data_IF_635307407808
#
_entry.id   IF_635307407808
#
_cell.length_a   1.000
_cell.length_b   1.000
_cell.length_c   1.000
_cell.angle_alpha   90.00
_cell.angle_beta   90.00
_cell.angle_gamma   90.00
#
_symmetry.space_group_name_H-M   'P 1'
#
loop_
_entity.id
_entity.type
_entity.pdbx_description
1 polymer ?
#
# COMPACT_ATOMS: atom_id res chain seq x y z
N UNK A 1 11.08 -20.28 -15.29
CA UNK A 1 10.24 -19.22 -15.00
C UNK A 1 10.31 -18.16 -14.39
N UNK A 2 10.24 -17.17 -14.39
CA UNK A 2 11.00 -15.92 -13.70
C UNK A 2 9.36 -15.56 -12.97
N UNK A 3 9.82 -15.92 -11.82
CA UNK A 3 8.58 -14.96 -11.09
C UNK A 3 8.88 -13.78 -10.65
N UNK A 4 7.17 -13.20 -11.17
CA UNK A 4 7.42 -11.55 -10.92
C UNK A 4 7.02 -11.54 -10.07
N UNK A 5 7.61 -10.38 -9.15
CA UNK A 5 7.12 -10.17 -7.97
C UNK A 5 5.84 -8.76 -8.21
N UNK A 6 4.41 -8.92 -8.08
CA UNK A 6 3.80 -7.79 -8.01
C UNK A 6 3.91 -6.22 -7.20
N UNK A 7 4.40 -5.46 -7.41
CA UNK A 7 3.78 -4.42 -6.60
C UNK A 7 2.67 -3.36 -7.22
N UNK A 8 2.13 -3.19 -5.40
CA UNK A 8 0.98 -2.34 -5.55
C UNK A 8 1.42 -0.98 -5.07
N UNK A 9 1.01 -0.21 -5.92
CA UNK A 9 0.65 1.64 -5.52
C UNK A 9 -0.42 1.57 -5.41
N UNK A 10 -0.93 2.16 -3.68
CA UNK A 10 -1.58 1.98 -3.00
C UNK A 10 -1.60 3.69 -2.60
N UNK A 11 -2.81 4.24 -2.21
CA UNK A 11 -3.13 6.02 -1.82
C UNK A 11 -2.68 5.42 -0.11
N UNK A 12 -2.45 6.34 0.67
CA UNK A 12 -2.41 6.39 1.81
C UNK A 12 -4.00 6.41 3.03
N UNK A 13 -5.05 5.61 2.27
CA UNK A 13 -6.25 5.41 2.98
C UNK A 13 -5.66 4.48 4.47
N UNK A 14 -6.80 4.91 5.39
CA UNK A 14 -6.32 4.16 6.61
C UNK A 14 -7.07 2.87 6.55
N UNK A 15 -7.68 2.15 5.62
CA UNK A 15 -8.05 1.33 5.73
C UNK A 15 -7.49 0.17 5.19
N UNK A 16 -6.40 0.40 4.55
CA UNK A 16 -4.91 -0.58 4.34
C UNK A 16 -3.71 -0.66 5.59
N UNK A 17 -4.07 0.58 6.28
CA UNK A 17 -3.27 0.37 7.49
C UNK A 17 -4.05 -0.78 8.63
N UNK A 18 -5.17 -1.33 8.33
CA UNK A 18 -5.92 -2.03 9.21
C UNK A 18 -4.91 -2.90 9.51
N UNK A 19 -4.78 -3.83 10.69
CA UNK A 19 -4.30 -4.91 10.54
C UNK A 19 -4.61 -6.29 10.40
N UNK A 20 -5.84 -6.52 9.30
CA UNK A 20 -6.10 -7.36 8.45
C UNK A 20 -5.13 -7.08 7.18
N UNK A 21 -5.15 -6.19 6.66
CA UNK A 21 -4.42 -6.03 5.45
C UNK A 21 -3.22 -6.07 5.64
N UNK A 22 -2.37 -5.71 6.62
CA UNK A 22 -1.18 -5.49 7.40
C UNK A 22 -0.79 -7.09 7.37
N UNK A 23 -1.35 -7.83 7.77
CA UNK A 23 -1.13 -9.59 8.13
C UNK A 23 -1.31 -10.34 6.70
N UNK A 24 -2.03 -9.94 5.93
CA UNK A 24 -2.38 -10.62 4.56
C UNK A 24 -0.93 -10.09 3.98
N UNK A 25 -0.97 -8.80 3.84
CA UNK A 25 0.61 -7.91 2.96
C UNK A 25 1.59 -8.90 3.76
N UNK A 26 2.08 -9.36 5.13
CA UNK A 26 2.96 -9.90 6.11
C UNK A 26 3.19 -11.93 5.16
N UNK A 27 1.75 -12.21 5.52
CA UNK A 27 1.77 -13.64 4.52
C UNK A 27 2.19 -13.50 3.20
N UNK A 28 2.38 -12.60 2.26
CA UNK A 28 2.38 -12.50 0.66
C UNK A 28 3.62 -11.96 0.43
N UNK A 29 4.50 -11.30 1.28
CA UNK A 29 5.88 -10.22 1.20
C UNK A 29 6.90 -11.23 0.20
N UNK A 30 6.56 -12.62 0.08
CA UNK A 30 7.42 -12.84 -1.04
C UNK A 30 7.15 -12.56 -3.04
N UNK A 31 5.81 -12.46 -2.87
CA UNK A 31 5.05 -12.72 -4.02
C UNK A 31 4.38 -11.22 -4.07
N UNK A 32 4.27 -10.48 -3.20
CA UNK A 32 3.43 -8.96 -3.42
C UNK A 32 4.33 -7.75 -2.20
N UNK A 33 3.93 -6.56 -2.66
CA UNK A 33 5.13 -5.83 -2.35
C UNK A 33 4.08 -4.26 -2.37
N UNK A 34 3.61 -3.81 -1.10
CA UNK A 34 2.88 -2.47 -1.30
C UNK A 34 3.77 -1.18 -1.23
N UNK A 35 3.32 -0.36 -1.74
CA UNK A 35 4.17 1.24 -1.78
C UNK A 35 3.08 1.97 -1.54
N UNK A 36 3.11 2.58 -0.48
CA UNK A 36 1.66 3.93 -0.30
C UNK A 36 2.42 5.05 -0.79
N UNK A 37 1.74 5.57 -1.37
CA UNK A 37 2.16 7.10 -2.13
C UNK A 37 2.07 7.82 -0.35
N UNK A 38 2.58 8.87 -0.32
CA UNK A 38 3.09 10.12 0.16
C UNK A 38 0.94 10.46 0.83
N UNK A 39 1.05 10.70 2.10
CA UNK A 39 0.19 11.44 2.22
C UNK A 39 -0.01 12.70 1.22
N UNK A 40 -1.14 12.76 0.27
CA UNK A 40 -1.01 14.12 -0.33
C UNK A 40 -1.34 15.19 0.98
N UNK A 41 -0.26 15.65 0.94
CA UNK A 41 -0.04 17.41 1.47
C UNK A 41 -1.38 17.87 1.49
N UNK A 42 -2.66 17.28 2.41
CA UNK A 42 -3.63 18.79 2.73
C UNK A 42 -3.47 19.98 2.65
N UNK A 43 -2.57 20.56 1.88
CA UNK A 43 -2.04 21.36 2.05
C UNK A 43 -3.10 23.26 0.97
N UNK A 44 -3.49 22.35 0.30
CA UNK A 44 -3.96 22.99 -0.77
C UNK A 44 -5.31 22.49 -0.96
N UNK A 45 -6.72 22.21 -0.09
CA UNK A 45 -8.35 22.65 -0.11
C UNK A 45 -8.14 24.16 -0.48
N UNK A 46 -8.29 24.42 -2.05
CA UNK A 46 -9.27 26.07 -1.85
C UNK A 46 -10.35 26.03 -1.03
N UNK A 47 -10.42 27.32 -0.37
CA UNK A 47 -11.80 27.78 0.08
C UNK A 47 -12.32 28.35 -0.94
#
# INVERSE_FOLDING_TARGET
MKFKKIRFIVDNSRVLHSKLVKGWIENNKDKIEFFYLPSYSSERKPK
#
